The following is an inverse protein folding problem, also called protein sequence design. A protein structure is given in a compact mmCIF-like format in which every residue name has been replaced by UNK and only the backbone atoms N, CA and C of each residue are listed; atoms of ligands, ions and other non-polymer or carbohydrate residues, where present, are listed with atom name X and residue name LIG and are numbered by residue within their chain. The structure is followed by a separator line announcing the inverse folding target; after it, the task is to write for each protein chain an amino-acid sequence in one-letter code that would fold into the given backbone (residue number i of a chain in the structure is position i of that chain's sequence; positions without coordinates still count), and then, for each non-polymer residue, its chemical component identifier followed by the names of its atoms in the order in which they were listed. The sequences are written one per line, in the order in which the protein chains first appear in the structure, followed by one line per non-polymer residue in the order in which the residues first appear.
data_IF_406459044506
#
_entry.id   IF_406459044506
#
_cell.length_a   1.000
_cell.length_b   1.000
_cell.length_c   1.000
_cell.angle_alpha   90.00
_cell.angle_beta   90.00
_cell.angle_gamma   90.00
#
_symmetry.space_group_name_H-M   'P 1'
#
loop_
_entity.id
_entity.type
_entity.pdbx_description
1 polymer ?
#
# COMPACT_ATOMS: atom_id res chain seq x y z
N UNK A 1 -36.90 -8.67 8.26
CA UNK A 1 -36.49 -9.31 9.64
C UNK A 1 -34.83 -9.51 8.87
N UNK A 2 -34.47 -9.25 7.52
CA UNK A 2 -33.66 -9.77 7.03
C UNK A 2 -32.06 -8.97 7.24
N UNK A 3 -32.37 -7.93 7.35
CA UNK A 3 -31.15 -7.03 7.62
C UNK A 3 -30.10 -7.62 8.63
N UNK A 4 -30.86 -8.26 9.56
CA UNK A 4 -29.94 -8.45 11.13
C UNK A 4 -29.37 -10.10 10.70
N UNK A 5 -29.65 -10.22 9.97
CA UNK A 5 -28.65 -12.11 9.41
C UNK A 5 -27.61 -11.24 8.61
N UNK A 6 -28.04 -10.56 7.46
CA UNK A 6 -26.63 -9.67 6.58
C UNK A 6 -25.26 -9.46 7.69
N UNK A 7 -26.17 -8.55 8.43
CA UNK A 7 -24.99 -8.01 9.95
C UNK A 7 -24.22 -9.06 10.03
N UNK A 8 -24.55 -9.77 10.49
CA UNK A 8 -24.23 -11.21 11.84
C UNK A 8 -23.35 -11.77 10.59
N UNK A 9 -23.91 -11.98 8.95
CA UNK A 9 -22.69 -13.03 8.00
C UNK A 9 -21.16 -12.16 7.40
N UNK A 10 -21.61 -10.27 7.57
CA UNK A 10 -20.52 -9.76 7.02
C UNK A 10 -19.60 -9.62 8.38
N UNK A 11 -19.70 -9.52 9.38
CA UNK A 11 -19.43 -9.64 10.90
C UNK A 11 -18.20 -11.19 10.70
N UNK A 12 -19.14 -12.13 10.51
CA UNK A 12 -18.47 -13.37 10.40
C UNK A 12 -17.30 -13.94 9.94
N UNK A 13 -17.51 -13.34 8.61
CA UNK A 13 -16.53 -12.85 7.30
C UNK A 13 -15.71 -12.02 7.89
N UNK A 14 -15.56 -11.32 8.05
CA UNK A 14 -14.23 -10.14 9.13
C UNK A 14 -13.53 -10.83 9.74
N UNK A 15 -14.49 -11.41 10.70
CA UNK A 15 -13.68 -12.12 11.67
C UNK A 15 -13.09 -12.82 11.55
N UNK A 16 -13.31 -13.96 10.53
CA UNK A 16 -12.34 -15.09 9.70
C UNK A 16 -11.19 -14.68 8.95
N UNK A 17 -11.47 -13.39 8.18
CA UNK A 17 -10.26 -13.18 7.97
C UNK A 17 -9.17 -12.17 8.91
N UNK A 18 -9.37 -11.32 9.89
CA UNK A 18 -8.82 -11.51 10.65
C UNK A 18 -8.16 -12.04 11.42
N UNK A 19 -8.93 -13.51 11.79
CA UNK A 19 -8.08 -14.37 12.41
C UNK A 19 -7.23 -15.11 11.41
N UNK A 20 -7.16 -15.60 10.34
CA UNK A 20 -6.46 -15.94 9.22
C UNK A 20 -5.19 -14.46 9.46
N UNK A 21 -5.67 -13.64 8.63
CA UNK A 21 -4.42 -12.99 8.85
C UNK A 21 -3.13 -12.94 10.17
N UNK A 22 -3.67 -13.01 11.19
CA UNK A 22 -3.13 -13.32 12.33
C UNK A 22 -2.17 -14.68 12.04
N UNK A 23 -3.14 -15.97 11.65
CA UNK A 23 -2.39 -17.55 11.89
C UNK A 23 -1.54 -17.70 10.63
N UNK A 24 -1.68 -16.55 9.33
CA UNK A 24 -1.07 -16.99 8.61
C UNK A 24 0.09 -16.45 8.15
N UNK A 25 0.17 -15.04 8.13
CA UNK A 25 1.13 -14.00 7.87
C UNK A 25 2.12 -14.04 9.58
N UNK A 26 3.01 -14.10 8.88
CA UNK A 26 4.11 -14.27 10.01
C UNK A 26 4.56 -13.04 10.09
N UNK A 27 4.59 -12.12 11.14
CA UNK A 27 4.70 -11.17 11.80
C UNK A 27 6.26 -10.67 10.91
N UNK A 28 6.34 -9.15 10.89
CA UNK A 28 7.21 -8.43 10.18
C UNK A 28 8.40 -8.62 10.99
N UNK A 29 8.39 -8.28 11.83
CA UNK A 29 9.50 -8.37 12.96
C UNK A 29 10.47 -9.91 12.50
N UNK A 30 9.62 -11.11 12.22
CA UNK A 30 10.03 -12.55 12.29
C UNK A 30 10.83 -12.49 11.02
N UNK A 31 9.90 -12.23 10.00
CA UNK A 31 10.10 -11.70 8.14
C UNK A 31 11.59 -11.20 8.34
N UNK A 32 11.43 -9.83 9.21
CA UNK A 32 12.93 -9.33 9.34
C UNK A 32 14.00 -10.13 9.84
N UNK A 33 13.84 -10.95 10.91
CA UNK A 33 14.73 -11.55 11.59
C UNK A 33 15.12 -12.94 10.74
N UNK A 34 14.49 -13.42 9.83
CA UNK A 34 14.60 -13.94 8.53
C UNK A 34 15.58 -13.85 7.79
N UNK A 35 15.36 -12.56 7.20
CA UNK A 35 16.54 -11.82 6.59
C UNK A 35 17.58 -11.71 6.87
N UNK A 36 18.62 -11.69 5.97
CA UNK A 36 19.59 -11.46 6.37
C UNK A 36 20.42 -10.17 6.29
N UNK A 37 21.35 -9.84 6.94
CA UNK A 37 21.39 -8.12 7.73
C UNK A 37 21.91 -7.64 6.35
N UNK A 38 22.49 -8.08 5.74
CA UNK A 38 21.91 -7.08 4.07
C UNK A 38 21.37 -6.52 3.41
N UNK A 39 20.00 -7.33 3.40
CA UNK A 39 18.95 -7.39 3.27
C UNK A 39 17.93 -6.01 4.41
N UNK A 40 18.51 -6.13 5.81
CA UNK A 40 17.60 -5.03 6.46
C UNK A 40 18.14 -3.69 5.88
N UNK A 41 19.62 -3.35 6.22
CA UNK A 41 20.28 -2.52 5.73
C UNK A 41 19.86 -1.92 4.27
N UNK A 42 19.31 -2.71 3.43
CA UNK A 42 19.15 -2.71 2.08
C UNK A 42 17.37 -1.76 2.30
N UNK A 43 16.52 -2.34 3.25
CA UNK A 43 15.16 -2.39 3.37
C UNK A 43 14.95 -0.97 4.05
N UNK A 44 16.05 -0.89 5.04
CA UNK A 44 16.02 0.59 5.80
C UNK A 44 16.43 1.67 4.77
N UNK A 45 17.24 1.55 3.66
CA UNK A 45 18.00 2.44 3.00
C UNK A 45 16.85 2.54 2.01
N UNK A 46 16.31 1.83 1.59
CA UNK A 46 14.61 1.73 0.75
C UNK A 46 13.07 2.35 1.13
N UNK A 47 13.43 2.91 2.68
CA UNK A 47 12.22 2.64 3.37
C UNK A 47 11.65 4.00 3.43
N UNK A 48 12.96 5.22 3.03
CA UNK A 48 12.21 6.85 3.26
C UNK A 48 12.15 6.85 1.41
N UNK A 49 12.93 6.19 0.92
CA UNK A 49 12.44 6.09 -0.74
C UNK A 49 11.13 5.79 -0.89
N UNK A 50 10.46 4.59 -0.74
CA UNK A 50 9.23 4.22 -0.77
C UNK A 50 8.24 5.12 -0.11
N UNK A 51 8.41 5.84 0.88
CA UNK A 51 7.70 6.86 1.72
C UNK A 51 7.37 8.18 0.65
N UNK A 52 8.06 8.59 0.31
CA UNK A 52 8.25 9.76 -0.74
C UNK A 52 7.72 9.45 -1.79
N UNK A 53 7.79 8.19 -2.69
CA UNK A 53 7.36 7.67 -4.24
C UNK A 53 5.27 7.52 -3.43
N UNK A 54 5.35 7.42 -2.39
CA UNK A 54 3.78 6.91 -1.85
C UNK A 54 3.15 8.09 -1.71
N UNK A 55 3.92 9.01 -0.80
CA UNK A 55 3.27 10.73 -1.00
C UNK A 55 3.64 11.86 -2.42
N UNK A 56 4.27 11.22 -3.08
CA UNK A 56 4.06 11.69 -4.68
C UNK A 56 2.73 11.24 -5.51
N UNK A 57 2.67 10.03 -4.65
CA UNK A 57 1.51 9.26 -6.00
C UNK A 57 0.31 9.63 -4.96
N UNK A 58 0.26 9.97 -3.69
CA UNK A 58 -0.97 10.52 -3.29
C UNK A 58 -1.06 11.95 -3.72
N UNK A 59 -0.30 12.61 -3.69
CA UNK A 59 -0.36 14.05 -4.05
C UNK A 59 -1.33 13.78 -5.16
N UNK A 60 -0.63 13.54 -6.26
CA UNK A 60 -1.30 13.24 -7.86
C UNK A 60 -2.52 12.66 -7.83
N UNK A 61 -3.04 11.75 -7.18
CA UNK A 61 -4.27 10.81 -6.61
C UNK A 61 -5.12 12.36 -6.02
N UNK A 62 -4.63 13.16 -5.13
CA UNK A 62 -5.71 14.47 -4.70
C UNK A 62 -5.95 15.12 -5.55
N UNK A 63 -4.89 15.75 -6.37
CA UNK A 63 -5.12 16.51 -7.06
C UNK A 63 -6.15 16.31 -8.74
N UNK A 64 -5.40 15.21 -9.24
CA UNK A 64 -6.68 14.04 -9.89
C UNK A 64 -8.06 14.22 -9.47
N UNK A 65 -8.30 13.57 -8.13
CA UNK A 65 -9.92 13.63 -7.47
C UNK A 65 -10.49 14.77 -7.18
N UNK A 66 -9.74 16.26 -7.15
CA UNK A 66 -10.52 17.40 -7.42
C UNK A 66 -10.67 17.67 -8.91
N UNK A 67 -9.92 17.37 -9.92
CA UNK A 67 -10.79 17.01 -11.20
C UNK A 67 -11.94 16.64 -11.79
N UNK A 68 -12.77 17.10 -12.26
CA UNK A 68 -14.07 17.11 -12.78
C UNK A 68 -14.11 16.22 -14.05
N UNK A 69 -13.18 15.45 -14.32
CA UNK A 69 -12.59 14.95 -15.12
C UNK A 69 -12.84 13.36 -14.72
N UNK A 70 -13.18 12.16 -15.25
CA UNK A 70 -13.21 10.90 -15.11
C UNK A 70 -12.20 10.14 -15.26
N UNK A 71 -12.13 9.67 -14.28
CA UNK A 71 -10.71 8.66 -13.65
C UNK A 71 -10.10 8.26 -14.81
N UNK A 72 -10.75 7.72 -15.41
CA UNK A 72 -10.15 6.89 -17.27
C UNK A 72 -9.32 7.98 -17.85
N UNK A 73 -9.99 9.32 -17.48
CA UNK A 73 -9.16 10.11 -18.82
C UNK A 73 -8.06 10.86 -18.13
N UNK A 74 -7.87 10.90 -16.65
CA UNK A 74 -6.74 11.57 -16.03
C UNK A 74 -5.61 10.59 -15.75
N UNK A 75 -4.44 11.00 -16.39
CA UNK A 75 -3.60 9.81 -16.38
C UNK A 75 -2.98 8.89 -15.28
N UNK A 76 -3.09 7.71 -15.54
CA UNK A 76 -2.35 7.03 -14.35
C UNK A 76 -1.28 7.70 -13.41
N UNK A 77 -1.14 7.60 -12.33
CA UNK A 77 -0.65 8.10 -11.59
C UNK A 77 1.26 8.08 -12.00
N UNK A 78 1.73 8.31 -12.68
CA UNK A 78 3.48 7.65 -12.86
C UNK A 78 4.12 8.43 -11.99
N UNK A 79 4.54 7.25 -11.49
CA UNK A 79 5.53 7.58 -10.80
C UNK A 79 7.30 8.47 -11.07
N UNK A 80 7.17 9.53 -10.42
CA UNK A 80 8.50 11.37 -10.34
C UNK A 80 9.47 10.13 -10.74
N UNK A 81 9.94 10.03 -11.80
CA UNK A 81 11.13 9.61 -12.22
C UNK A 81 12.13 11.13 -12.03
N UNK A 82 12.71 10.86 -10.89
CA UNK A 82 13.75 11.89 -10.16
C UNK A 82 14.45 12.18 -11.82
N UNK A 83 14.83 13.52 -11.81
CA UNK A 83 15.82 14.01 -13.23
C UNK A 83 17.17 13.54 -13.21
N UNK A 84 17.38 12.04 -12.59
CA UNK A 84 18.82 11.89 -12.92
C UNK A 84 19.41 11.20 -13.86
N UNK A 85 18.63 11.17 -15.05
CA UNK A 85 19.15 10.76 -16.58
C UNK A 85 19.44 11.66 -16.80
N UNK A 86 18.87 12.89 -17.03
CA UNK A 86 19.04 14.36 -18.27
C UNK A 86 20.63 14.81 -17.75
N UNK A 87 21.80 14.33 -17.01
CA UNK A 87 23.04 14.24 -17.14
C UNK A 87 24.00 13.63 -17.75
N UNK A 88 23.54 12.87 -18.66
CA UNK A 88 24.72 12.01 -19.23
C UNK A 88 24.60 11.70 -20.57
#
# INVERSE_FOLDING_TARGET
MSFKRGLLSVGGIMGVAVLLRYTIVPDEDKMLKSLSPELRAEYERNKSKRREQHDAIMAQVMENAKSDKPIWEVSAPKPKSDNSDASK
#
